data_IF_770292823991
#
_entry.id   IF_770292823991
#
_cell.length_a   1.000
_cell.length_b   1.000
_cell.length_c   1.000
_cell.angle_alpha   90.00
_cell.angle_beta   90.00
_cell.angle_gamma   90.00
#
_symmetry.space_group_name_H-M   'P 1'
#
loop_
_entity.id
_entity.type
_entity.pdbx_description
1 polymer ?
#
# COMPACT_ATOMS: atom_id res chain seq x y z
N UNK A 1 6.38 37.65 82.38
CA UNK A 1 6.41 36.61 81.94
C UNK A 1 6.15 36.71 79.96
N UNK A 2 7.43 36.95 79.56
CA UNK A 2 7.27 36.12 77.78
C UNK A 2 6.39 37.66 77.12
N UNK A 3 7.71 38.27 76.48
CA UNK A 3 7.35 38.92 75.23
C UNK A 3 8.20 38.42 74.18
N UNK A 4 7.59 38.28 72.74
CA UNK A 4 8.12 38.91 71.50
C UNK A 4 7.78 37.27 70.15
N UNK A 5 6.95 37.78 69.31
CA UNK A 5 6.85 37.64 68.59
C UNK A 5 7.96 37.69 66.79
N UNK A 6 8.08 37.82 65.74
CA UNK A 6 7.31 35.85 65.22
C UNK A 6 8.33 35.60 63.86
N UNK A 7 7.47 34.72 63.17
CA UNK A 7 8.91 34.77 61.60
C UNK A 7 8.97 33.25 61.35
N UNK A 8 8.48 32.33 60.10
CA UNK A 8 9.14 32.01 58.86
C UNK A 8 8.27 30.61 58.48
N UNK A 9 7.97 30.69 57.62
CA UNK A 9 7.94 30.28 56.29
C UNK A 9 7.94 29.19 55.90
N UNK A 10 7.70 28.57 54.52
CA UNK A 10 8.33 27.64 53.74
C UNK A 10 7.83 26.03 53.82
N UNK A 11 6.68 25.59 53.52
CA UNK A 11 6.99 25.13 52.20
C UNK A 11 7.47 24.24 51.57
N UNK A 12 6.98 22.63 51.67
CA UNK A 12 7.71 21.68 50.61
C UNK A 12 6.59 20.59 50.21
N UNK A 13 6.53 20.65 48.75
CA UNK A 13 5.94 20.15 47.47
C UNK A 13 5.70 19.11 47.81
N UNK A 14 4.65 18.59 47.17
CA UNK A 14 4.11 17.11 46.86
C UNK A 14 4.94 16.81 45.36
N UNK A 15 6.17 15.85 45.14
CA UNK A 15 6.31 15.47 44.20
C UNK A 15 6.23 14.28 43.63
N UNK A 16 4.63 15.13 43.19
CA UNK A 16 3.98 13.94 42.14
C UNK A 16 4.54 14.52 40.57
N UNK A 17 5.84 14.29 40.27
CA UNK A 17 6.46 14.20 39.38
C UNK A 17 6.30 12.69 38.09
N UNK A 18 5.26 12.97 37.37
CA UNK A 18 5.22 12.46 35.83
C UNK A 18 6.13 11.00 35.88
N UNK A 19 5.11 9.67 36.36
CA UNK A 19 4.89 8.86 35.55
C UNK A 19 4.51 8.87 34.60
N UNK A 20 4.68 9.88 33.49
CA UNK A 20 4.33 9.36 31.89
C UNK A 20 4.77 8.24 31.61
N UNK A 21 3.89 7.33 31.38
CA UNK A 21 4.25 5.97 30.95
C UNK A 21 4.63 6.30 29.23
N UNK A 22 5.86 6.57 29.10
CA UNK A 22 6.30 6.28 27.76
C UNK A 22 5.68 5.49 27.33
N UNK A 23 4.55 6.11 26.51
CA UNK A 23 3.50 5.38 25.03
C UNK A 23 4.57 4.57 24.58
N UNK A 24 4.26 2.68 24.44
CA UNK A 24 5.17 1.95 23.69
C UNK A 24 5.10 2.51 22.31
N UNK A 25 5.48 3.75 21.52
CA UNK A 25 5.09 4.01 20.27
C UNK A 25 5.41 2.63 19.57
N UNK A 26 4.25 2.41 19.05
CA UNK A 26 4.30 0.94 17.75
C UNK A 26 5.45 1.05 16.65
N UNK A 27 5.86 0.16 16.74
CA UNK A 27 7.09 0.57 15.73
C UNK A 27 6.51 0.52 14.72
N UNK A 28 7.21 1.63 14.32
CA UNK A 28 7.04 2.42 12.59
C UNK A 28 6.73 0.73 11.52
N UNK A 29 5.48 1.28 11.45
CA UNK A 29 5.27 0.04 10.02
C UNK A 29 6.09 -0.47 8.89
N UNK A 30 6.60 -1.44 8.64
CA UNK A 30 7.74 -1.98 7.92
C UNK A 30 7.72 -1.40 6.48
N UNK A 31 8.79 -0.60 6.28
CA UNK A 31 9.16 -0.47 4.11
C UNK A 31 9.08 -1.82 3.81
N UNK A 32 8.47 -2.33 2.74
CA UNK A 32 8.82 -3.20 1.75
C UNK A 32 9.75 -2.92 0.55
N UNK A 33 10.81 -3.55 0.08
CA UNK A 33 11.28 -2.95 -0.88
C UNK A 33 11.41 -4.30 -1.98
N UNK A 34 11.11 -4.38 -3.17
CA UNK A 34 11.50 -5.15 -4.49
C UNK A 34 12.20 -4.00 -5.09
N UNK A 35 13.88 -4.83 -5.54
CA UNK A 35 14.87 -3.98 -6.23
C UNK A 35 14.38 -4.43 -7.74
N UNK A 36 13.94 -5.54 -8.16
CA UNK A 36 13.83 -5.77 -9.28
C UNK A 36 12.71 -5.43 -9.89
N UNK A 37 11.42 -5.17 -9.07
CA UNK A 37 10.42 -3.88 -9.58
C UNK A 37 10.61 -2.63 -9.51
N UNK A 38 11.86 -2.05 -9.40
CA UNK A 38 12.36 -0.71 -8.75
C UNK A 38 11.17 -0.17 -7.54
N UNK A 39 10.28 -0.78 -7.11
CA UNK A 39 9.68 0.15 -6.01
C UNK A 39 10.04 -1.04 -4.43
N UNK A 40 9.43 0.71 -3.95
CA UNK A 40 8.89 0.71 -2.46
C UNK A 40 7.49 0.50 -2.06
N UNK A 41 6.98 0.48 -0.84
CA UNK A 41 5.87 0.36 -0.64
C UNK A 41 6.26 1.02 0.79
N UNK A 42 6.39 2.75 0.99
CA UNK A 42 7.16 3.20 2.35
C UNK A 42 6.37 2.91 3.71
N UNK A 43 5.17 2.62 3.71
CA UNK A 43 4.69 1.92 4.46
C UNK A 43 3.35 1.49 4.09
N UNK A 44 3.68 -0.31 4.66
CA UNK A 44 2.71 -1.21 4.26
C UNK A 44 1.76 -1.12 4.94
N UNK A 45 0.31 -0.56 4.92
CA UNK A 45 -1.43 -0.54 4.92
C UNK A 45 -2.01 -1.65 5.53
N UNK A 46 -2.30 -1.61 6.97
CA UNK A 46 -3.09 -2.98 7.11
C UNK A 46 -4.51 -2.71 5.94
N UNK A 47 -4.84 -3.92 5.83
CA UNK A 47 -4.52 -5.33 5.92
C UNK A 47 -3.78 -6.00 5.73
N UNK A 48 -3.25 -5.38 4.90
CA UNK A 48 -1.84 -6.07 4.01
C UNK A 48 -0.46 -6.65 5.00
N UNK A 49 -0.36 -8.07 4.59
CA UNK A 49 0.80 -8.86 4.68
C UNK A 49 1.81 -9.10 3.37
N UNK A 50 3.00 -9.35 3.72
CA UNK A 50 3.88 -9.80 2.34
C UNK A 50 3.95 -11.11 2.07
N UNK A 51 3.50 -11.82 1.06
CA UNK A 51 3.54 -13.23 0.87
C UNK A 51 4.41 -13.50 0.35
N UNK A 52 4.45 -12.75 -0.79
CA UNK A 52 5.93 -12.66 -1.46
C UNK A 52 6.57 -11.37 -1.78
N UNK A 53 7.99 -11.66 -1.96
CA UNK A 53 8.96 -10.46 -2.54
C UNK A 53 9.88 -10.69 -3.28
N UNK A 54 9.90 -11.21 -4.66
CA UNK A 54 10.99 -12.13 -5.12
C UNK A 54 11.12 -11.72 -6.74
N UNK A 55 12.31 -11.28 -7.17
CA UNK A 55 12.47 -11.04 -8.61
C UNK A 55 11.07 -10.09 -9.06
N UNK A 56 10.48 -10.23 -10.57
CA UNK A 56 9.78 -9.42 -10.60
C UNK A 56 8.42 -9.48 -10.18
N UNK A 57 8.15 -10.01 -8.76
CA UNK A 57 7.02 -10.66 -8.26
C UNK A 57 7.11 -10.41 -6.79
N UNK A 58 5.26 -9.44 -6.73
CA UNK A 58 5.30 -8.49 -5.48
C UNK A 58 4.14 -9.11 -4.97
N UNK A 59 3.70 -10.09 -3.76
CA UNK A 59 2.82 -10.65 -3.76
C UNK A 59 1.95 -10.19 -2.01
N UNK A 60 0.97 -9.54 -2.24
CA UNK A 60 0.27 -9.36 -0.42
C UNK A 60 -0.57 -10.33 -0.53
N UNK A 61 -0.90 -11.02 0.80
CA UNK A 61 -2.26 -11.21 1.38
C UNK A 61 -2.73 -10.37 2.28
N UNK A 62 -3.96 -10.73 2.94
CA UNK A 62 -4.96 -9.76 4.04
C UNK A 62 -4.93 -10.93 5.31
N UNK A 63 -5.05 -10.04 6.26
CA UNK A 63 -5.46 -10.59 7.37
C UNK A 63 -6.90 -10.78 7.53
N UNK A 64 -7.61 -10.46 6.68
CA UNK A 64 -9.51 -10.56 6.53
C UNK A 64 -9.55 -12.67 6.75
N UNK A 65 -10.48 -12.54 7.37
CA UNK A 65 -11.45 -14.37 7.51
C UNK A 65 -11.75 -14.32 6.04
N UNK A 66 -11.87 -13.67 5.41
CA UNK A 66 -12.59 -14.14 3.95
C UNK A 66 -10.80 -14.54 2.92
N UNK A 67 -9.94 -13.92 3.33
CA UNK A 67 -8.44 -13.66 2.56
C UNK A 67 -8.83 -12.85 1.67
N UNK A 68 -8.00 -12.90 0.74
CA UNK A 68 -7.67 -12.06 -0.52
C UNK A 68 -6.25 -11.68 -0.72
N UNK A 69 -5.89 -11.68 -1.97
CA UNK A 69 -4.43 -11.52 -2.37
C UNK A 69 -4.37 -10.25 -3.20
N UNK A 70 -2.81 -9.90 -3.28
CA UNK A 70 -3.24 -8.42 -4.11
C UNK A 70 -1.75 -9.24 -5.02
N UNK A 71 -1.36 -8.65 -6.31
CA UNK A 71 0.07 -8.86 -7.05
C UNK A 71 0.15 -8.28 -7.63
N UNK A 72 1.46 -7.03 -7.44
CA UNK A 72 2.24 -6.22 -8.16
C UNK A 72 3.12 -6.76 -8.88
N UNK A 73 3.16 -6.24 -10.31
CA UNK A 73 3.69 -6.10 -11.56
C UNK A 73 4.32 -4.99 -12.03
N UNK A 74 5.47 -4.78 -12.31
CA UNK A 74 6.37 -3.87 -13.55
C UNK A 74 6.46 -4.86 -14.84
N UNK A 75 5.36 -4.17 -15.93
CA UNK A 75 6.02 -4.38 -17.35
C UNK A 75 7.46 -3.42 -17.80
N UNK A 76 8.16 -4.24 -19.21
CA UNK A 76 8.95 -3.53 -19.83
C UNK A 76 8.24 -1.85 -19.90
N UNK A 77 8.84 -1.20 -20.45
CA UNK A 77 8.95 0.03 -21.12
C UNK A 77 8.11 0.32 -22.35
N UNK A 78 6.65 0.59 -21.96
CA UNK A 78 6.14 0.59 -23.55
C UNK A 78 6.04 2.32 -23.68
N UNK A 79 6.02 3.05 -25.41
CA UNK A 79 5.85 3.85 -25.99
C UNK A 79 4.61 4.19 -26.41
N UNK A 80 3.90 5.47 -25.52
CA UNK A 80 2.52 5.50 -26.13
C UNK A 80 1.42 4.31 -25.26
N UNK A 81 2.26 4.07 -23.85
CA UNK A 81 1.32 3.66 -23.02
C UNK A 81 -0.41 3.96 -23.54
N UNK A 82 -1.07 3.00 -23.53
CA UNK A 82 -3.01 3.85 -23.46
C UNK A 82 -3.58 3.03 -22.28
N UNK A 83 -3.28 3.39 -20.90
CA UNK A 83 -4.55 2.66 -19.84
C UNK A 83 -5.66 2.60 -20.08
N UNK A 84 -6.01 3.47 -20.66
CA UNK A 84 -7.58 3.03 -21.39
C UNK A 84 -8.36 1.61 -22.04
N UNK A 85 -6.62 1.48 -22.73
CA UNK A 85 -7.17 0.09 -23.68
C UNK A 85 -6.55 -1.11 -22.71
N UNK A 86 -5.93 -0.61 -21.60
CA UNK A 86 -5.55 -1.81 -20.86
C UNK A 86 -6.61 -2.27 -20.12
N UNK A 87 -7.64 -1.30 -19.89
CA UNK A 87 -9.00 -1.26 -19.23
C UNK A 87 -10.35 -1.85 -20.34
N UNK A 88 -10.25 -1.80 -21.44
CA UNK A 88 -10.93 -2.46 -21.89
C UNK A 88 -10.56 -3.94 -22.20
N UNK A 89 -9.08 -4.19 -22.20
CA UNK A 89 -8.75 -5.51 -22.53
C UNK A 89 -9.33 -6.35 -21.48
N UNK A 90 -9.19 -5.64 -20.58
CA UNK A 90 -9.31 -6.63 -19.15
C UNK A 90 -10.95 -6.61 -18.89
N UNK A 91 -12.07 -5.41 -19.44
CA UNK A 91 -13.18 -5.68 -19.09
C UNK A 91 -13.41 -6.76 -20.54
N UNK A 92 -12.82 -6.86 -21.53
CA UNK A 92 -13.65 -8.22 -22.18
C UNK A 92 -12.90 -9.70 -21.62
N UNK A 93 -12.02 -9.70 -20.99
CA UNK A 93 -11.52 -10.33 -20.25
C UNK A 93 -12.47 -10.96 -19.29
N UNK A 94 -13.03 -10.49 -18.53
CA UNK A 94 -14.27 -10.25 -17.52
C UNK A 94 -15.09 -11.02 -18.17
N UNK A 95 -16.18 -10.32 -19.84
CA UNK A 95 -16.65 -10.65 -19.98
C UNK A 95 -16.74 -12.31 -20.71
N UNK A 96 -15.48 -12.63 -21.08
CA UNK A 96 -15.02 -13.78 -21.61
C UNK A 96 -15.02 -14.56 -20.61
N UNK A 97 -14.96 -14.32 -19.10
CA UNK A 97 -14.64 -15.16 -18.33
C UNK A 97 -16.05 -16.25 -17.96
N UNK A 98 -15.73 -17.49 -17.32
CA UNK A 98 -16.73 -18.49 -16.78
C UNK A 98 -17.86 -17.21 -15.76
N UNK A 99 -19.28 -17.41 -16.04
CA UNK A 99 -19.84 -16.77 -14.64
C UNK A 99 -19.55 -15.03 -15.28
N UNK A 100 -18.87 -14.47 -15.98
CA UNK A 100 -17.85 -13.50 -15.76
C UNK A 100 -19.05 -12.12 -16.02
N UNK A 101 -18.88 -11.02 -15.07
CA UNK A 101 -19.48 -9.98 -15.16
C UNK A 101 -18.38 -8.74 -15.23
N UNK A 102 -18.72 -7.81 -15.95
CA UNK A 102 -18.21 -6.55 -15.32
C UNK A 102 -19.17 -5.52 -14.69
N UNK A 103 -17.70 -5.33 -13.60
CA UNK A 103 -18.18 -4.15 -12.60
C UNK A 103 -18.42 -2.30 -12.86
N UNK A 104 -17.70 -2.08 -13.56
CA UNK A 104 -17.00 -1.00 -14.44
C UNK A 104 -15.89 -0.69 -14.20
N UNK A 105 -15.50 0.16 -14.38
CA UNK A 105 -14.11 1.53 -14.26
C UNK A 105 -14.30 2.51 -14.01
N UNK A 106 -13.48 3.41 -13.65
CA UNK A 106 -13.12 4.56 -13.46
C UNK A 106 -11.14 5.08 -13.54
N UNK A 107 -11.36 6.41 -13.69
CA UNK A 107 -10.01 6.97 -13.46
C UNK A 107 -9.72 7.21 -12.48
N UNK A 108 -8.33 7.36 -11.93
CA UNK A 108 -8.68 8.03 -10.60
C UNK A 108 -6.91 8.64 -10.75
N UNK A 109 -7.27 9.60 -9.73
CA UNK A 109 -5.46 10.57 -9.54
C UNK A 109 -4.45 9.84 -8.46
N UNK A 110 -3.47 9.10 -8.85
CA UNK A 110 -2.21 8.98 -7.85
C UNK A 110 -1.54 10.01 -7.85
N UNK A 111 -0.58 9.48 -6.94
CA UNK A 111 0.88 10.60 -6.48
C UNK A 111 1.63 10.38 -8.08
N UNK A 112 1.21 9.62 -8.70
CA UNK A 112 2.42 9.58 -9.73
C UNK A 112 1.60 9.62 -11.16
N UNK A 113 0.36 10.18 -11.16
CA UNK A 113 0.10 10.59 -12.40
C UNK A 113 -1.49 10.23 -12.60
N UNK A 114 -2.46 9.53 -13.72
CA UNK A 114 -3.55 8.84 -13.52
C UNK A 114 -3.35 7.61 -13.48
N UNK A 115 -4.28 7.01 -13.51
CA UNK A 115 -4.50 5.24 -13.18
C UNK A 115 -5.76 4.98 -13.55
N UNK A 116 -5.64 3.96 -13.81
CA UNK A 116 -7.30 3.37 -14.27
C UNK A 116 -7.54 2.13 -13.42
N UNK A 117 -9.02 2.46 -12.52
CA UNK A 117 -9.47 1.40 -12.27
C UNK A 117 -10.45 0.40 -13.01
N UNK A 118 -10.21 -1.32 -12.52
CA UNK A 118 -11.03 -1.96 -13.73
C UNK A 118 -12.03 -2.78 -12.39
N UNK A 119 -13.25 -3.67 -12.90
CA UNK A 119 -13.67 -4.37 -11.87
C UNK A 119 -14.54 -5.39 -12.69
N UNK A 120 -14.48 -6.57 -11.98
CA UNK A 120 -15.23 -7.47 -12.11
C UNK A 120 -15.57 -9.15 -11.36
N UNK A 121 -16.28 -9.64 -11.84
CA UNK A 121 -16.74 -11.09 -11.15
C UNK A 121 -16.35 -12.38 -12.45
N UNK A 122 -15.85 -13.01 -11.93
CA UNK A 122 -15.94 -14.57 -12.49
C UNK A 122 -16.16 -15.44 -11.46
N UNK A 123 -16.24 -17.08 -12.11
CA UNK A 123 -16.58 -18.15 -11.18
C UNK A 123 -14.66 -19.08 -11.82
N UNK A 124 -14.56 -19.29 -10.72
CA UNK A 124 -13.02 -20.01 -10.16
C UNK A 124 -13.38 -21.29 -9.92
N UNK A 125 -12.30 -22.33 -10.09
CA UNK A 125 -12.17 -23.74 -9.48
C UNK A 125 -12.77 -23.61 -7.86
N UNK A 126 -12.50 -23.07 -6.99
CA UNK A 126 -13.10 -22.56 -5.92
C UNK A 126 -14.03 -21.68 -5.11
N UNK A 127 -15.05 -21.51 -6.05
CA UNK A 127 -16.13 -20.60 -6.16
C UNK A 127 -15.90 -19.19 -7.00
N UNK A 128 -17.21 -17.93 -6.75
CA UNK A 128 -17.10 -17.05 -7.11
C UNK A 128 -16.09 -16.15 -7.08
N UNK A 129 -14.76 -15.53 -7.78
CA UNK A 129 -14.15 -14.36 -7.43
C UNK A 129 -14.27 -13.04 -7.45
N UNK A 130 -13.84 -12.07 -6.77
CA UNK A 130 -14.25 -10.63 -7.59
C UNK A 130 -13.03 -9.89 -7.61
N UNK A 131 -12.40 -9.45 -8.63
CA UNK A 131 -10.95 -9.02 -8.89
C UNK A 131 -11.42 -7.52 -9.37
N UNK A 132 -10.19 -6.67 -8.65
CA UNK A 132 -10.04 -5.14 -8.87
C UNK A 132 -8.45 -5.60 -9.42
N UNK A 133 -8.94 -4.59 -10.53
CA UNK A 133 -7.52 -3.94 -11.20
C UNK A 133 -6.94 -2.30 -11.47
N UNK A 134 -5.82 -2.07 -11.04
CA UNK A 134 -5.14 -0.97 -11.17
C UNK A 134 -4.21 -1.07 -12.11
N UNK A 135 -4.47 0.25 -13.16
CA UNK A 135 -3.50 0.07 -14.04
C UNK A 135 -2.96 1.92 -14.36
N UNK A 136 -1.23 1.44 -13.81
CA UNK A 136 -0.65 3.16 -13.59
C UNK A 136 0.62 3.12 -14.37
N UNK A 137 1.09 4.36 -14.15
CA UNK A 137 2.34 4.83 -14.58
C UNK A 137 3.40 4.35 -13.53
N UNK A 138 4.76 4.21 -14.00
CA UNK A 138 5.31 3.61 -12.48
C UNK A 138 6.25 4.69 -12.01
N UNK A 139 6.40 4.72 -10.31
CA UNK A 139 6.46 5.75 -9.83
C UNK A 139 7.76 6.47 -9.94
N UNK A 140 8.71 5.71 -10.91
CA UNK A 140 9.66 6.36 -11.35
C UNK A 140 9.43 7.37 -12.50
N UNK A 141 8.42 7.42 -13.27
CA UNK A 141 7.84 8.50 -13.86
C UNK A 141 8.28 7.94 -15.55
N UNK A 142 8.77 6.63 -15.99
CA UNK A 142 8.87 5.98 -16.56
C UNK A 142 7.92 5.31 -17.57
N UNK A 143 8.22 5.47 -18.67
CA UNK A 143 6.70 4.69 -19.58
C UNK A 143 6.50 2.80 -18.96
N UNK A 144 6.72 2.57 -18.37
CA UNK A 144 6.53 1.16 -17.48
C UNK A 144 5.28 1.41 -17.33
N UNK A 145 4.37 0.16 -17.42
CA UNK A 145 3.51 -0.46 -16.62
C UNK A 145 3.30 -1.12 -15.27
N UNK A 146 2.77 0.15 -14.52
CA UNK A 146 2.36 -0.39 -12.63
C UNK A 146 0.78 -1.27 -13.05
N UNK A 147 1.08 -2.24 -12.68
CA UNK A 147 -0.31 -3.61 -12.27
C UNK A 147 -0.37 -3.63 -11.11
N UNK A 148 -1.43 -3.33 -10.15
CA UNK A 148 -1.96 -4.12 -9.09
C UNK A 148 -3.20 -4.87 -9.53
N UNK A 149 -3.22 -6.28 -8.83
CA UNK A 149 -4.25 -7.08 -9.22
C UNK A 149 -4.81 -7.81 -7.68
N UNK A 150 -6.37 -7.22 -7.13
CA UNK A 150 -6.79 -7.69 -5.94
C UNK A 150 -7.86 -8.63 -6.19
N UNK A 151 -7.14 -9.66 -5.84
CA UNK A 151 -8.23 -11.14 -5.89
C UNK A 151 -9.35 -11.32 -4.27
N UNK A 152 -10.21 -11.13 -4.38
CA UNK A 152 -10.85 -11.28 -3.23
C UNK A 152 -12.59 -12.04 -2.97
N UNK A 153 -12.88 -12.79 -2.12
CA UNK A 153 -14.68 -13.10 -2.17
C UNK A 153 -15.36 -12.16 -2.44
N UNK A 154 -16.69 -12.04 -3.48
CA UNK A 154 -17.33 -10.60 -3.06
C UNK A 154 -18.37 -10.37 -2.25
N UNK A 155 -18.50 -9.02 -2.43
CA UNK A 155 -19.73 -8.60 -1.66
C UNK A 155 -18.68 -7.69 -0.26
N UNK A 156 -17.41 -7.51 -0.44
CA UNK A 156 -16.79 -6.12 0.28
C UNK A 156 -16.08 -5.28 -0.22
N UNK A 157 -16.48 -5.02 -1.52
CA UNK A 157 -15.87 -4.10 -2.51
C UNK A 157 -15.58 -2.66 -1.57
N UNK A 158 -17.06 -2.40 -0.71
CA UNK A 158 -16.21 -0.96 -0.12
C UNK A 158 -15.27 -0.49 1.09
N UNK A 159 -14.93 -1.85 1.69
CA UNK A 159 -14.12 -2.00 2.13
C UNK A 159 -12.52 -2.08 1.32
N UNK A 160 -12.45 -3.09 0.34
CA UNK A 160 -11.40 -3.71 -0.43
C UNK A 160 -11.00 -2.98 -1.34
N UNK A 161 -11.48 -2.31 -2.15
CA UNK A 161 -11.25 -1.35 -2.81
C UNK A 161 -10.56 -0.13 -2.36
N UNK A 162 -10.99 0.81 -1.09
CA UNK A 162 -10.24 1.77 -0.34
C UNK A 162 -8.77 1.24 -0.11
N UNK A 163 -8.54 -0.38 0.77
CA UNK A 163 -7.49 -0.64 0.94
C UNK A 163 -6.29 -0.31 -0.02
N UNK A 164 -6.84 -0.61 -1.14
CA UNK A 164 -6.29 -1.20 -2.47
C UNK A 164 -5.54 0.25 -3.24
N UNK A 165 -6.66 1.13 -2.56
CA UNK A 165 -6.01 2.51 -3.24
C UNK A 165 -5.18 3.15 -1.60
N UNK A 166 -5.03 2.60 -0.62
CA UNK A 166 -4.35 2.84 0.30
C UNK A 166 -2.76 2.22 -0.33
N UNK A 167 -2.94 0.98 -0.23
CA UNK A 167 -1.42 0.44 -0.99
C UNK A 167 -1.07 1.29 -2.09
N UNK A 168 -1.63 1.50 -3.19
CA UNK A 168 -1.38 2.32 -4.10
C UNK A 168 -0.45 3.89 -3.93
N UNK A 169 -1.51 4.40 -2.96
CA UNK A 169 -1.03 5.73 -2.26
C UNK A 169 0.79 5.36 -1.49
N UNK A 170 0.66 4.39 -0.99
CA UNK A 170 1.86 4.02 -0.14
C UNK A 170 3.47 3.55 -1.03
N UNK A 171 3.43 3.22 -2.26
CA UNK A 171 3.54 3.19 -3.35
C UNK A 171 4.69 4.72 -3.91
N UNK A 172 6.45 3.81 -4.15
CA UNK A 172 7.04 4.96 -4.63
C UNK A 172 8.19 4.08 -5.33
N UNK A 173 8.94 4.98 -6.09
CA UNK A 173 10.02 4.43 -7.00
C UNK A 173 10.88 4.39 -6.03
N UNK A 174 11.94 3.22 -5.78
CA UNK A 174 12.96 2.42 -5.73
C UNK A 174 14.37 2.05 -6.49
N UNK A 175 15.37 3.05 -5.71
CA UNK A 175 16.66 2.81 -7.12
C UNK A 175 17.72 2.01 -5.90
N UNK A 176 18.27 0.49 -6.45
CA UNK A 176 19.45 0.18 -5.49
C UNK A 176 20.79 0.72 -6.00
N UNK A 177 21.29 1.44 -5.71
CA UNK A 177 22.39 2.30 -5.53
C UNK A 177 23.16 1.33 -6.39
N UNK A 178 23.82 1.53 -7.27
CA UNK A 178 24.98 0.65 -8.20
C UNK A 178 26.15 0.27 -7.29
N UNK A 179 26.26 -0.81 -7.13
CA UNK A 179 27.88 -0.77 -6.74
C UNK A 179 28.92 -0.42 -7.47
N UNK A 180 29.39 1.07 -6.94
CA UNK A 180 30.37 2.29 -7.29
C UNK A 180 30.28 3.37 -7.12
N UNK A 181 28.74 4.18 -6.39
CA UNK A 181 28.71 5.13 -6.56
C UNK A 181 28.82 5.52 -5.08
N UNK A 182 29.89 5.26 -4.00
CA UNK A 182 30.28 5.61 -2.78
C UNK A 182 31.62 6.18 -3.09
N UNK A 183 30.99 8.02 -2.43
CA UNK A 183 32.02 8.57 -2.57
C UNK A 183 33.73 8.23 -2.30
N UNK A 184 34.38 8.32 -3.14
CA UNK A 184 35.75 8.11 -2.48
C UNK A 184 36.36 8.97 -1.57
N UNK A 185 36.70 8.33 -0.32
CA UNK A 185 37.24 8.91 1.11
C UNK A 185 38.02 9.78 0.26
N UNK A 186 38.40 11.42 0.70
CA UNK A 186 39.62 12.48 -0.35
C UNK A 186 40.55 12.13 1.24
#
# INVERSE_FOLDING_TARGET
MKAAAPVAAALALLLAAACREAADEAPPPARVENAALELAVARLPEPFLVAENAGSTLRFTTTHETGGTVEVTVGEPEYGLNLVAKVQKRRAAFEAAPGGEYKGSRELGTPFGPAYYARGLYDTESGRAEQTWIFALHPAGDSRLLTLIYTYPPGEEQIRVPELLGLVGELEAFVVAAPGDAPEPR
#
